data_IF_454211423897
#
_entry.id   IF_454211423897
#
_cell.length_a   1.000
_cell.length_b   1.000
_cell.length_c   1.000
_cell.angle_alpha   90.00
_cell.angle_beta   90.00
_cell.angle_gamma   90.00
#
_symmetry.space_group_name_H-M   'P 1'
#
loop_
_entity.id
_entity.type
_entity.pdbx_description
1 polymer ?
#
# COMPACT_ATOMS: atom_id res chain seq x y z
N UNK A 1 -2.83 16.15 -43.66
CA UNK A 1 -3.42 15.44 -42.43
C UNK A 1 -2.96 16.36 -41.29
N UNK A 2 -4.16 16.84 -40.14
CA UNK A 2 -4.21 17.58 -39.45
C UNK A 2 -3.44 17.35 -37.86
N UNK A 3 -2.38 18.29 -37.78
CA UNK A 3 -1.53 17.84 -36.73
C UNK A 3 -2.46 17.61 -35.21
N UNK A 4 -3.27 18.14 -35.02
CA UNK A 4 -4.44 18.09 -34.31
C UNK A 4 -4.75 16.45 -33.42
N UNK A 5 -5.12 15.61 -34.48
CA UNK A 5 -5.33 14.39 -34.58
C UNK A 5 -4.39 13.61 -34.39
N UNK A 6 -2.62 14.05 -34.84
CA UNK A 6 -1.72 13.49 -33.98
C UNK A 6 -1.56 13.46 -32.48
N UNK A 7 -1.92 14.78 -32.28
CA UNK A 7 -1.99 15.15 -30.64
C UNK A 7 -2.99 13.78 -30.01
N UNK A 8 -3.46 14.44 -29.97
CA UNK A 8 -5.08 13.43 -29.11
C UNK A 8 -4.84 12.03 -29.12
N UNK A 9 -3.99 11.12 -30.07
CA UNK A 9 -3.72 9.89 -30.22
C UNK A 9 -2.60 9.51 -29.50
N UNK A 10 -1.36 10.50 -30.00
CA UNK A 10 -0.69 10.86 -28.65
C UNK A 10 -0.30 10.70 -27.45
N UNK A 11 -1.39 11.44 -26.91
CA UNK A 11 -1.94 11.55 -25.75
C UNK A 11 -2.68 10.00 -24.87
N UNK A 12 -3.12 9.78 -25.97
CA UNK A 12 -4.05 8.28 -25.46
C UNK A 12 -3.09 7.30 -25.53
N UNK A 13 -1.93 7.22 -26.67
CA UNK A 13 -0.99 6.23 -26.90
C UNK A 13 0.44 6.43 -25.30
N UNK A 14 0.95 7.41 -25.33
CA UNK A 14 1.31 7.61 -24.58
C UNK A 14 0.76 7.79 -22.72
N UNK A 15 0.19 7.41 -22.77
CA UNK A 15 -0.38 6.86 -21.24
C UNK A 15 -0.41 5.65 -20.82
N UNK A 16 -0.30 4.29 -22.00
CA UNK A 16 -0.16 3.18 -22.05
C UNK A 16 1.42 2.60 -21.88
N UNK A 17 2.16 3.76 -22.29
CA UNK A 17 3.82 3.14 -22.08
C UNK A 17 4.42 3.80 -21.42
N UNK A 18 3.37 4.42 -20.78
CA UNK A 18 4.06 4.99 -18.55
C UNK A 18 4.02 4.05 -17.64
N UNK A 19 3.77 2.49 -17.78
CA UNK A 19 3.69 1.79 -16.94
C UNK A 19 4.96 1.84 -16.04
N UNK A 20 6.01 2.16 -16.64
CA UNK A 20 7.03 2.49 -15.80
C UNK A 20 7.30 3.55 -14.98
N UNK A 21 6.03 4.76 -15.20
CA UNK A 21 6.16 5.95 -14.52
C UNK A 21 5.44 6.09 -13.02
N UNK A 22 4.69 4.98 -13.15
CA UNK A 22 3.63 5.15 -11.99
C UNK A 22 3.98 4.48 -11.02
N UNK A 23 5.00 3.32 -11.14
CA UNK A 23 5.78 2.50 -9.88
C UNK A 23 6.73 3.60 -9.47
N UNK A 24 7.16 3.21 -7.87
CA UNK A 24 8.46 3.74 -7.13
C UNK A 24 9.40 2.88 -7.21
N UNK A 25 10.40 2.72 -8.22
CA UNK A 25 10.89 1.97 -8.73
C UNK A 25 12.54 2.22 -7.94
N UNK A 26 12.68 3.20 -7.57
CA UNK A 26 14.14 3.70 -6.89
C UNK A 26 14.26 3.84 -5.44
N UNK A 27 13.25 3.31 -5.15
CA UNK A 27 13.31 2.85 -3.58
C UNK A 27 13.51 1.65 -3.36
N UNK A 28 13.83 0.99 -2.14
CA UNK A 28 13.33 -0.40 -1.88
C UNK A 28 12.78 -0.67 -1.03
N UNK A 29 11.45 -1.43 -0.97
CA UNK A 29 10.03 -1.91 -0.07
C UNK A 29 10.82 -3.04 1.14
N UNK A 30 11.12 -2.58 2.48
CA UNK A 30 11.50 -3.23 3.20
C UNK A 30 10.35 -3.98 4.00
N UNK A 31 9.65 -3.24 4.36
CA UNK A 31 8.43 -3.43 5.41
C UNK A 31 6.91 -2.91 4.94
N UNK A 32 6.04 -2.97 5.63
CA UNK A 32 4.71 -2.80 5.27
C UNK A 32 4.19 -1.17 5.00
N UNK A 33 5.27 -0.39 5.65
CA UNK A 33 5.24 0.89 5.73
C UNK A 33 5.75 1.35 4.64
N UNK A 34 6.60 0.85 3.43
CA UNK A 34 7.36 1.19 2.51
C UNK A 34 6.27 0.50 1.47
N UNK A 35 6.08 -0.03 1.91
CA UNK A 35 4.96 -0.52 0.80
C UNK A 35 3.53 0.27 0.59
N UNK A 36 2.66 1.12 1.82
CA UNK A 36 2.07 1.72 1.95
C UNK A 36 2.36 3.31 0.99
N UNK A 37 3.52 3.41 1.23
CA UNK A 37 3.65 4.68 0.57
C UNK A 37 4.14 4.55 -1.15
N UNK A 38 4.35 3.51 -1.54
CA UNK A 38 4.72 3.17 -3.05
C UNK A 38 3.31 3.07 -3.37
N UNK A 39 2.10 2.28 -2.71
CA UNK A 39 1.00 2.58 -3.25
C UNK A 39 0.47 4.17 -3.18
N UNK A 40 0.53 5.01 -1.89
CA UNK A 40 0.07 6.32 -2.08
C UNK A 40 0.78 6.85 -3.37
N UNK A 41 1.79 6.85 -3.57
CA UNK A 41 2.46 7.19 -4.71
C UNK A 41 1.73 7.10 -6.01
N UNK A 42 1.58 6.01 -6.65
CA UNK A 42 0.65 5.30 -7.16
C UNK A 42 -0.80 5.70 -7.04
N UNK A 43 -1.67 5.92 -5.77
CA UNK A 43 -2.89 6.33 -6.15
C UNK A 43 -2.88 7.85 -6.15
N UNK A 44 -1.67 8.33 -5.84
CA UNK A 44 -1.45 10.21 -6.07
C UNK A 44 -1.08 10.31 -7.72
N UNK A 45 -0.75 9.58 -8.29
CA UNK A 45 -0.23 9.28 -9.77
C UNK A 45 -1.70 9.33 -10.77
N UNK A 46 -2.55 7.96 -9.92
CA UNK A 46 -3.65 8.25 -10.08
C UNK A 46 -4.92 9.88 -10.20
N UNK A 47 -5.27 9.76 -9.07
CA UNK A 47 -5.66 10.99 -8.88
C UNK A 47 -5.41 12.41 -9.61
N UNK A 48 -3.67 12.24 -9.84
CA UNK A 48 -3.25 13.93 -10.33
C UNK A 48 -3.69 13.44 -12.01
N UNK A 49 -3.47 12.30 -12.60
CA UNK A 49 -4.00 12.28 -14.00
C UNK A 49 -5.54 12.49 -13.89
N UNK A 50 -6.45 12.28 -13.23
CA UNK A 50 -7.99 12.48 -13.16
C UNK A 50 -7.98 14.10 -13.10
N UNK A 51 -7.33 15.01 -12.32
CA UNK A 51 -7.55 16.16 -12.18
C UNK A 51 -6.98 16.99 -13.58
N UNK A 52 -6.10 16.09 -14.32
CA UNK A 52 -4.83 16.85 -15.50
C UNK A 52 -6.42 16.88 -16.38
N UNK A 53 -6.91 15.41 -16.70
CA UNK A 53 -8.22 15.44 -17.63
C UNK A 53 -9.35 16.17 -17.49
N UNK A 54 -9.84 16.57 -16.23
CA UNK A 54 -10.86 17.25 -15.79
C UNK A 54 -10.38 19.14 -16.25
N UNK A 55 -9.04 19.32 -16.40
CA UNK A 55 -8.83 20.80 -16.22
C UNK A 55 -8.48 20.61 -17.98
N UNK A 56 -8.50 19.80 -18.91
CA UNK A 56 -7.94 19.55 -20.33
C UNK A 56 -9.27 19.52 -20.89
N UNK A 57 -10.09 18.53 -20.19
CA UNK A 57 -11.72 19.06 -20.19
C UNK A 57 -12.24 20.54 -20.49
N UNK A 58 -11.97 20.76 -19.49
CA UNK A 58 -12.86 22.48 -19.46
C UNK A 58 -11.97 23.68 -20.18
N UNK A 59 -10.58 23.20 -20.90
CA UNK A 59 -10.09 24.04 -21.85
C UNK A 59 -10.48 24.03 -23.50
N UNK A 60 -10.57 22.27 -23.72
CA UNK A 60 -11.54 22.22 -24.76
C UNK A 60 -13.49 22.53 -24.80
N UNK A 61 -14.14 22.59 -24.20
CA UNK A 61 -15.27 23.28 -23.75
C UNK A 61 -14.68 24.85 -24.02
N UNK A 62 -14.30 25.63 -23.47
CA UNK A 62 -13.79 26.69 -23.88
C UNK A 62 -13.58 27.15 -25.62
N UNK A 63 -12.53 25.93 -25.93
CA UNK A 63 -12.42 26.36 -27.31
C UNK A 63 -13.44 25.91 -27.98
N UNK A 64 -14.33 24.90 -27.25
CA UNK A 64 -15.78 24.62 -28.79
C UNK A 64 -16.34 26.00 -28.56
N UNK A 65 -16.38 26.54 -27.75
CA UNK A 65 -17.39 28.17 -27.14
C UNK A 65 -16.83 28.69 -28.16
N UNK A 66 -15.64 29.32 -28.53
CA UNK A 66 -15.18 30.35 -28.91
C UNK A 66 -15.38 29.72 -30.48
N UNK A 67 -14.67 28.49 -30.73
CA UNK A 67 -15.25 28.03 -32.32
C UNK A 67 -16.48 27.99 -32.94
N UNK A 68 -17.73 28.11 -31.40
CA UNK A 68 -19.16 28.24 -32.23
C UNK A 68 -19.27 29.58 -32.43
N UNK A 69 -18.90 30.73 -31.33
CA UNK A 69 -19.17 31.70 -31.85
C UNK A 69 -18.70 32.42 -33.03
N UNK A 70 -17.41 31.91 -33.64
CA UNK A 70 -16.79 32.17 -34.73
C UNK A 70 -17.30 32.07 -35.86
N UNK A 71 -18.10 30.23 -36.08
CA UNK A 71 -18.72 29.99 -36.73
C UNK A 71 -19.82 30.32 -37.13
N UNK A 72 -20.52 30.96 -35.81
CA UNK A 72 -22.05 31.68 -35.84
C UNK A 72 -21.91 33.16 -36.54
N UNK A 73 -20.32 33.99 -36.50
CA UNK A 73 -19.84 35.46 -37.09
C UNK A 73 -19.68 35.00 -38.75
N UNK A 74 -19.13 33.72 -38.67
CA UNK A 74 -18.73 33.68 -40.11
C UNK A 74 -20.21 33.60 -41.08
N UNK A 75 -21.17 32.49 -40.63
CA UNK A 75 -22.54 32.15 -40.79
C UNK A 75 -23.30 33.54 -41.08
N UNK A 76 -23.26 34.76 -40.06
CA UNK A 76 -23.77 35.90 -40.44
C UNK A 76 -23.69 36.96 -41.39
N UNK A 77 -22.14 36.49 -41.78
CA UNK A 77 -21.65 37.20 -43.09
C UNK A 77 -21.45 36.52 -44.43
N UNK A 78 -22.57 35.33 -44.57
CA UNK A 78 -22.35 34.55 -45.26
C UNK A 78 -21.44 33.61 -45.44
N UNK A 79 -20.48 33.14 -44.91
CA UNK A 79 -19.73 32.22 -44.91
C UNK A 79 -19.71 30.97 -43.84
N UNK A 80 -19.57 29.82 -44.94
CA UNK A 80 -19.85 28.47 -43.88
C UNK A 80 -18.44 27.51 -43.52
N UNK A 81 -17.45 27.64 -43.58
CA UNK A 81 -16.41 27.78 -43.46
C UNK A 81 -16.03 27.00 -42.16
N UNK A 82 -16.34 27.43 -41.02
CA UNK A 82 -16.40 26.87 -39.81
C UNK A 82 -17.01 25.55 -39.58
N UNK A 83 -18.42 25.32 -40.06
CA UNK A 83 -19.07 24.97 -39.48
C UNK A 83 -18.96 23.33 -39.83
N UNK A 84 -18.54 22.61 -40.36
CA UNK A 84 -17.96 21.52 -40.77
C UNK A 84 -16.90 21.62 -39.35
N UNK A 85 -15.79 22.09 -39.19
CA UNK A 85 -15.04 21.78 -38.65
C UNK A 85 -15.39 21.89 -36.93
N UNK A 86 -16.69 23.17 -36.52
CA UNK A 86 -17.61 23.00 -35.09
C UNK A 86 -17.91 21.59 -35.40
N UNK A 87 -18.54 20.95 -36.55
CA UNK A 87 -19.36 19.69 -35.80
C UNK A 87 -18.27 18.54 -35.83
N UNK A 88 -17.24 18.79 -36.31
CA UNK A 88 -15.80 17.25 -36.48
C UNK A 88 -15.51 17.66 -35.09
N UNK A 89 -15.56 19.13 -34.75
CA UNK A 89 -14.90 18.89 -33.10
C UNK A 89 -15.90 18.65 -31.88
N UNK A 90 -16.98 18.71 -32.37
CA UNK A 90 -18.12 18.25 -31.57
C UNK A 90 -18.14 16.59 -31.31
N UNK A 91 -17.81 16.48 -32.17
CA UNK A 91 -18.37 14.91 -32.33
C UNK A 91 -16.65 14.27 -31.94
N UNK A 92 -15.83 14.56 -31.86
CA UNK A 92 -14.51 14.29 -31.50
C UNK A 92 -14.62 14.27 -29.94
N UNK A 93 -15.13 15.67 -29.41
CA UNK A 93 -15.01 15.90 -27.94
C UNK A 93 -16.38 15.34 -27.24
N UNK A 94 -16.94 14.71 -27.62
CA UNK A 94 -18.23 13.74 -27.13
C UNK A 94 -17.30 12.43 -26.98
N UNK A 95 -16.70 11.80 -27.67
CA UNK A 95 -16.41 10.88 -28.34
C UNK A 95 -15.04 10.77 -27.25
N UNK A 96 -14.54 11.85 -26.87
CA UNK A 96 -13.43 11.52 -25.84
C UNK A 96 -13.97 11.89 -24.87
N UNK A 97 -14.89 12.35 -24.13
CA UNK A 97 -15.92 12.84 -22.89
C UNK A 97 -16.58 11.20 -22.27
N UNK A 98 -16.85 10.55 -23.45
CA UNK A 98 -17.32 9.19 -23.64
C UNK A 98 -16.84 8.16 -22.64
N UNK A 99 -15.15 8.21 -23.31
CA UNK A 99 -14.63 6.95 -23.20
C UNK A 99 -13.57 7.83 -21.95
N UNK A 100 -13.65 9.14 -21.66
CA UNK A 100 -12.95 9.74 -20.19
C UNK A 100 -14.22 9.38 -18.86
N UNK A 101 -15.34 8.95 -19.08
CA UNK A 101 -16.67 8.79 -17.99
C UNK A 101 -16.32 7.16 -18.05
N UNK A 102 -16.18 6.99 -18.97
CA UNK A 102 -16.25 5.35 -18.95
C UNK A 102 -15.03 4.77 -18.05
N UNK A 103 -13.98 5.61 -18.42
CA UNK A 103 -12.92 5.63 -17.38
C UNK A 103 -12.03 5.98 -17.00
N UNK A 104 -13.14 7.17 -16.23
CA UNK A 104 -13.47 7.41 -14.54
C UNK A 104 -13.63 6.40 -13.39
N UNK A 105 -14.57 5.92 -13.64
CA UNK A 105 -15.47 5.05 -12.75
C UNK A 105 -13.93 3.70 -12.12
N UNK A 106 -13.92 3.41 -12.87
CA UNK A 106 -12.80 2.29 -12.90
C UNK A 106 -11.39 2.86 -12.19
N UNK A 107 -10.93 4.12 -12.53
CA UNK A 107 -9.94 4.76 -12.25
C UNK A 107 -10.21 5.08 -10.69
N UNK A 108 -11.65 6.06 -10.30
CA UNK A 108 -11.60 6.09 -8.96
C UNK A 108 -12.00 4.96 -8.41
N UNK A 109 -12.37 3.64 -8.38
CA UNK A 109 -12.73 2.53 -8.03
C UNK A 109 -10.99 2.04 -7.73
N UNK A 110 -10.08 1.68 -8.43
CA UNK A 110 -8.82 1.69 -8.68
C UNK A 110 -7.88 2.21 -7.45
N UNK A 111 -8.18 3.62 -7.65
CA UNK A 111 -7.68 4.51 -6.23
C UNK A 111 -8.46 4.61 -4.69
N UNK A 112 -9.65 3.94 -4.69
CA UNK A 112 -10.22 3.85 -3.39
C UNK A 112 -9.19 2.19 -2.95
N UNK A 113 -9.53 1.58 -3.44
CA UNK A 113 -8.84 0.26 -3.54
C UNK A 113 -7.41 0.06 -2.65
N UNK A 114 -6.67 1.19 -3.97
CA UNK A 114 -5.49 1.57 -3.17
C UNK A 114 -5.11 2.35 -2.21
N UNK A 115 -5.71 3.16 -1.92
CA UNK A 115 -5.74 3.69 -0.61
C UNK A 115 -6.42 2.52 0.72
N UNK A 116 -6.98 1.56 0.71
CA UNK A 116 -7.57 0.92 1.63
C UNK A 116 -6.13 -0.11 2.05
N UNK A 117 -5.44 -0.33 0.31
CA UNK A 117 -4.33 -1.39 0.68
C UNK A 117 -3.15 -0.19 1.36
N UNK A 118 -3.27 1.20 1.05
CA UNK A 118 -2.22 1.26 1.79
C UNK A 118 -2.48 1.51 3.66
N UNK A 119 -3.62 2.15 4.04
CA UNK A 119 -4.12 1.72 5.28
C UNK A 119 -3.65 0.64 5.88
N UNK A 120 -4.42 -1.00 5.20
CA UNK A 120 -4.01 -2.26 5.49
C UNK A 120 -2.37 -2.09 5.98
N UNK A 121 -1.45 -1.70 5.25
CA UNK A 121 0.14 -1.77 5.24
C UNK A 121 -0.06 -1.20 6.38
N UNK A 122 -0.06 -0.05 6.67
CA UNK A 122 0.44 0.76 8.21
C UNK A 122 -0.19 -0.07 8.84
N UNK A 123 -1.59 -0.42 9.38
CA UNK A 123 -2.74 -1.00 9.96
C UNK A 123 -1.61 -2.36 10.50
N UNK A 124 -0.96 -3.38 9.48
CA UNK A 124 -0.30 -4.49 9.16
C UNK A 124 0.85 -4.59 10.08
N UNK A 125 2.00 -2.96 9.90
CA UNK A 125 2.89 -2.79 10.84
C UNK A 125 2.89 -2.73 11.90
N UNK A 126 1.79 -2.04 12.46
CA UNK A 126 1.76 -1.81 13.70
C UNK A 126 1.19 -2.90 14.13
N UNK A 127 0.36 -3.78 13.73
CA UNK A 127 0.02 -4.95 14.26
C UNK A 127 1.47 -6.15 14.70
N UNK A 128 2.29 -6.00 13.64
CA UNK A 128 3.22 -6.66 13.66
C UNK A 128 4.22 -5.99 14.84
N UNK A 129 4.61 -4.93 15.24
CA UNK A 129 5.16 -4.15 15.82
C UNK A 129 4.42 -4.57 17.61
N UNK A 130 3.55 -5.22 17.89
CA UNK A 130 3.30 -5.05 18.96
C UNK A 130 4.07 -6.38 19.49
N UNK A 131 3.87 -6.10 21.26
CA UNK A 131 5.18 -6.33 21.63
C UNK A 131 4.15 -7.08 23.18
N UNK A 132 4.54 -8.10 24.01
CA UNK A 132 4.26 -8.13 24.95
C UNK A 132 5.29 -7.50 26.05
N UNK A 133 4.81 -6.77 26.93
CA UNK A 133 5.59 -5.86 27.82
C UNK A 133 6.63 -6.81 28.74
N UNK A 134 7.42 -6.58 29.12
CA UNK A 134 8.42 -7.63 29.98
C UNK A 134 7.57 -7.20 31.35
N UNK A 135 7.71 -7.81 32.36
CA UNK A 135 7.27 -7.88 33.69
C UNK A 135 8.67 -8.19 34.68
N UNK A 136 8.58 -7.23 35.82
CA UNK A 136 9.96 -7.64 36.10
C UNK A 136 10.00 -8.62 37.29
N UNK A 137 11.41 -9.25 37.28
CA UNK A 137 11.97 -10.22 38.38
C UNK A 137 10.61 -9.53 39.80
N UNK A 138 9.59 -11.15 40.43
CA UNK A 138 9.95 -11.18 41.71
C UNK A 138 9.58 -12.18 42.17
N UNK A 139 9.91 -12.56 43.57
CA UNK A 139 10.03 -13.53 44.46
C UNK A 139 8.67 -14.49 44.46
N UNK A 140 8.24 -15.54 44.35
CA UNK A 140 7.16 -16.37 43.88
C UNK A 140 6.57 -16.75 45.27
N UNK A 141 6.99 -16.55 46.42
CA UNK A 141 6.96 -16.15 47.97
C UNK A 141 6.40 -15.14 48.36
N UNK A 142 6.65 -14.19 47.22
CA UNK A 142 6.31 -12.62 47.50
C UNK A 142 4.73 -11.98 47.06
N UNK A 143 4.94 -11.03 46.33
CA UNK A 143 4.01 -10.37 45.54
C UNK A 143 3.64 -10.43 44.13
N UNK A 144 4.19 -11.55 43.89
CA UNK A 144 4.39 -11.77 42.51
C UNK A 144 3.91 -13.38 42.17
N UNK A 145 2.76 -13.46 41.33
CA UNK A 145 2.02 -12.37 40.57
C UNK A 145 1.25 -11.50 41.86
N UNK A 146 1.15 -10.63 41.50
CA UNK A 146 0.32 -9.39 42.52
C UNK A 146 -0.88 -10.01 42.69
N UNK A 147 -2.08 -10.57 43.55
CA UNK A 147 -3.18 -10.71 44.08
C UNK A 147 -3.84 -10.66 43.15
N UNK A 148 -4.13 -9.44 42.14
CA UNK A 148 -4.68 -9.00 40.89
C UNK A 148 -4.80 -9.42 39.52
N UNK A 149 -3.57 -10.44 39.71
CA UNK A 149 -1.95 -10.81 38.44
C UNK A 149 -1.85 -9.59 37.68
N UNK A 150 -1.40 -10.19 36.58
CA UNK A 150 -0.69 -9.11 35.51
C UNK A 150 -1.88 -8.84 34.32
N UNK A 151 -2.24 -8.25 33.83
CA UNK A 151 -2.60 -7.87 32.78
C UNK A 151 -1.81 -7.44 31.79
N UNK A 152 -1.46 -8.60 30.95
CA UNK A 152 -0.98 -8.96 29.15
C UNK A 152 -1.45 -8.46 28.90
N UNK A 153 -1.27 -7.22 28.36
CA UNK A 153 -1.66 -6.52 26.77
C UNK A 153 -0.60 -6.11 26.19
N UNK A 154 -1.07 -6.16 24.83
CA UNK A 154 0.07 -6.29 23.72
C UNK A 154 0.11 -4.64 23.76
N UNK A 155 2.01 -4.07 23.92
CA UNK A 155 1.88 -2.49 23.84
C UNK A 155 2.75 -2.68 22.38
N UNK A 156 2.48 -1.41 21.58
CA UNK A 156 3.37 -0.84 20.63
C UNK A 156 4.39 -0.29 21.37
N UNK A 157 5.87 -0.62 21.24
CA UNK A 157 6.57 0.41 21.64
C UNK A 157 6.30 1.57 21.58
N UNK A 158 6.91 2.84 22.42
CA UNK A 158 6.95 4.38 22.07
C UNK A 158 7.33 5.07 20.85
N UNK A 159 7.99 3.86 20.54
CA UNK A 159 9.23 4.07 19.14
C UNK A 159 8.70 3.25 18.01
N UNK A 160 7.09 3.02 17.79
CA UNK A 160 6.89 1.97 16.74
C UNK A 160 5.65 2.83 15.70
N UNK A 161 5.61 4.25 15.95
CA UNK A 161 5.40 5.19 14.72
C UNK A 161 6.10 5.56 13.94
N UNK A 162 7.73 5.36 14.15
CA UNK A 162 8.82 5.90 13.42
C UNK A 162 8.91 5.18 11.89
N UNK A 163 8.12 3.85 11.77
CA UNK A 163 8.86 3.33 10.46
C UNK A 163 7.62 3.83 9.19
N UNK A 164 6.27 4.36 9.65
CA UNK A 164 4.71 5.06 8.91
C UNK A 164 5.32 6.35 9.04
N UNK A 165 6.03 7.04 9.92
CA UNK A 165 6.36 8.26 9.91
C UNK A 165 7.09 8.88 8.86
N UNK A 166 6.61 10.13 8.13
CA UNK A 166 7.14 11.03 7.24
C UNK A 166 8.96 10.69 7.12
N UNK A 167 9.35 11.52 7.83
CA UNK A 167 11.06 11.41 7.90
C UNK A 167 11.63 10.23 7.56
N UNK A 168 11.31 9.01 8.12
CA UNK A 168 11.52 7.81 7.65
C UNK A 168 11.18 7.13 6.36
N UNK A 169 10.48 7.68 5.70
CA UNK A 169 9.83 7.12 4.61
C UNK A 169 10.86 7.85 3.78
N UNK A 170 11.14 8.87 3.93
CA UNK A 170 12.29 9.68 3.23
C UNK A 170 14.06 9.28 3.32
N UNK A 171 13.87 8.78 4.30
CA UNK A 171 15.47 7.95 4.29
C UNK A 171 15.34 6.53 3.86
N UNK A 172 14.38 5.94 3.07
CA UNK A 172 14.72 4.50 1.66
C UNK A 172 16.09 4.42 1.41
N UNK A 173 16.36 3.66 1.52
CA UNK A 173 17.33 2.94 0.63
C UNK A 173 17.55 3.22 -0.88
N UNK A 174 18.44 3.89 -1.31
CA UNK A 174 17.93 3.53 -3.30
C UNK A 174 18.17 1.81 -3.34
N UNK A 175 16.89 1.25 -4.23
CA UNK A 175 17.09 0.26 -5.06
C UNK A 175 18.02 -0.23 -5.76
N UNK A 176 19.13 -1.39 -5.23
CA UNK A 176 20.43 -1.35 -5.80
C UNK A 176 20.20 -2.66 -7.67
N UNK A 177 19.45 -2.78 -7.66
CA UNK A 177 18.61 -3.40 -8.96
C UNK A 177 17.67 -2.19 -9.02
N UNK A 178 17.57 -1.09 -10.20
CA UNK A 178 16.51 -0.59 -10.41
C UNK A 178 15.27 -1.58 -10.18
N UNK A 179 14.13 -1.15 -9.82
CA UNK A 179 12.73 -1.98 -9.26
C UNK A 179 12.16 -2.49 -10.96
N UNK A 180 12.79 -2.57 -11.98
CA UNK A 180 12.78 -3.91 -12.92
C UNK A 180 13.04 -5.38 -12.46
N UNK A 181 12.40 -6.29 -11.76
CA UNK A 181 12.39 -7.63 -12.45
C UNK A 181 12.51 -8.12 -13.31
N UNK A 182 13.30 -9.07 -13.86
CA UNK A 182 13.50 -9.39 -15.39
C UNK A 182 12.41 -9.41 -15.86
N UNK A 183 11.02 -9.14 -15.47
CA UNK A 183 9.79 -9.60 -16.10
C UNK A 183 8.77 -8.25 -15.73
N UNK A 184 8.85 -7.27 -15.11
CA UNK A 184 8.27 -5.98 -15.16
C UNK A 184 8.60 -5.32 -14.03
N UNK A 185 7.16 -4.47 -14.10
CA UNK A 185 7.17 -3.77 -12.74
C UNK A 185 6.80 -4.58 -11.77
N UNK A 186 7.17 -4.30 -10.08
CA UNK A 186 6.75 -5.17 -9.23
C UNK A 186 6.17 -4.17 -8.23
N UNK A 187 4.78 -5.10 -7.16
CA UNK A 187 3.95 -3.91 -6.24
C UNK A 187 4.52 -5.37 -5.20
N UNK A 188 4.99 -5.06 -3.70
CA UNK A 188 5.41 -5.71 -2.74
C UNK A 188 4.25 -5.47 -1.56
N UNK A 189 3.56 -6.08 -0.92
CA UNK A 189 2.97 -6.03 -0.10
C UNK A 189 3.54 -7.05 1.13
N UNK A 190 2.91 -6.74 2.32
CA UNK A 190 3.26 -7.50 3.46
C UNK A 190 1.73 -7.74 4.28
N UNK A 191 2.38 -9.03 4.53
CA UNK A 191 0.74 -9.66 5.80
C UNK A 191 1.03 -10.10 7.02
N UNK A 192 0.72 -9.74 7.55
CA UNK A 192 0.86 -10.04 9.48
C UNK A 192 0.76 -11.78 9.71
N UNK A 193 2.00 -12.14 9.94
CA UNK A 193 2.18 -13.67 10.21
C UNK A 193 2.33 -14.16 11.98
N UNK A 194 1.46 -14.82 12.49
CA UNK A 194 1.95 -14.86 13.81
C UNK A 194 3.29 -15.52 13.77
N UNK A 195 4.14 -15.44 14.97
CA UNK A 195 5.25 -15.63 15.12
C UNK A 195 5.26 -17.11 15.27
N UNK A 196 6.44 -17.97 14.74
CA UNK A 196 6.43 -19.48 15.49
C UNK A 196 6.72 -19.43 16.52
N UNK A 197 6.48 -20.50 17.34
CA UNK A 197 6.87 -20.60 18.90
C UNK A 197 8.79 -20.66 19.28
N UNK A 198 8.85 -19.57 19.84
CA UNK A 198 10.26 -19.53 19.64
C UNK A 198 11.24 -20.59 20.39
N UNK A 199 12.50 -21.06 20.21
CA UNK A 199 12.88 -22.55 20.87
C UNK A 199 13.92 -21.93 21.62
N UNK A 200 14.75 -21.05 21.53
CA UNK A 200 15.47 -20.33 22.75
C UNK A 200 15.23 -19.33 23.61
N UNK A 201 16.11 -19.47 25.20
CA UNK A 201 15.33 -18.85 25.59
C UNK A 201 15.59 -17.45 26.55
N UNK A 202 16.26 -16.94 25.28
CA UNK A 202 16.31 -15.47 24.73
C UNK A 202 15.37 -14.77 24.14
N UNK A 203 14.55 -15.33 23.66
CA UNK A 203 13.51 -14.89 22.56
C UNK A 203 11.96 -15.16 22.99
N UNK A 204 10.90 -14.21 22.53
CA UNK A 204 9.95 -14.35 23.09
C UNK A 204 9.09 -14.51 23.80
N UNK A 205 7.88 -13.57 24.31
CA UNK A 205 7.03 -13.32 25.16
C UNK A 205 7.13 -14.84 25.92
N UNK A 206 7.68 -14.84 27.14
CA UNK A 206 7.74 -15.96 27.70
C UNK A 206 7.69 -15.88 29.77
N UNK A 207 6.85 -16.94 29.95
CA UNK A 207 7.03 -16.96 31.41
C UNK A 207 8.52 -17.90 32.02
N UNK A 208 9.55 -17.22 32.60
CA UNK A 208 10.76 -18.06 33.30
C UNK A 208 10.35 -17.90 34.67
N UNK A 209 10.94 -18.92 35.12
CA UNK A 209 11.03 -19.51 36.58
C UNK A 209 12.88 -19.78 36.59
N UNK A 210 13.35 -19.25 37.95
CA UNK A 210 14.55 -19.30 38.47
C UNK A 210 14.64 -19.59 40.00
N UNK A 211 15.66 -20.45 40.18
CA UNK A 211 15.80 -20.35 41.38
C UNK A 211 16.48 -19.03 42.18
N UNK A 212 17.06 -17.50 41.86
CA UNK A 212 17.41 -16.53 41.98
C UNK A 212 17.54 -15.48 41.40
N UNK A 213 17.18 -14.46 41.43
CA UNK A 213 16.67 -12.90 40.83
C UNK A 213 17.19 -12.70 39.60
N UNK A 214 16.60 -12.60 38.40
CA UNK A 214 16.50 -12.26 37.05
C UNK A 214 17.78 -10.85 36.94
N UNK A 215 18.62 -10.85 36.51
CA UNK A 215 19.29 -9.94 36.09
C UNK A 215 19.07 -8.61 34.90
N UNK A 216 19.42 -7.75 34.55
CA UNK A 216 19.39 -6.59 33.86
C UNK A 216 19.16 -7.04 32.16
N UNK A 217 19.15 -8.33 31.55
CA UNK A 217 19.29 -8.63 30.36
C UNK A 217 18.94 -10.15 30.45
N UNK A 218 18.45 -10.73 31.22
CA UNK A 218 18.18 -12.43 31.47
C UNK A 218 17.40 -13.39 30.64
N UNK A 219 17.60 -14.13 29.92
CA UNK A 219 17.38 -15.10 29.23
C UNK A 219 16.19 -15.74 30.00
N UNK A 220 14.99 -16.33 29.48
CA UNK A 220 14.75 -17.59 30.04
C UNK A 220 15.42 -19.00 30.27
N UNK A 221 16.52 -18.85 31.20
CA UNK A 221 17.28 -19.71 31.39
C UNK A 221 16.68 -20.40 32.58
N UNK A 222 15.88 -21.59 32.31
CA UNK A 222 15.50 -22.53 33.06
C UNK A 222 15.78 -22.92 34.32
N UNK A 223 15.39 -22.87 35.45
CA UNK A 223 15.83 -23.27 36.97
C UNK A 223 15.40 -24.63 36.93
N UNK A 224 16.34 -25.39 37.83
CA UNK A 224 15.43 -27.15 38.20
C UNK A 224 14.03 -27.13 38.17
N UNK A 225 13.63 -28.19 37.70
CA UNK A 225 12.10 -28.15 38.24
C UNK A 225 11.71 -28.51 39.82
N UNK A 226 10.95 -27.65 40.27
CA UNK A 226 10.48 -27.56 41.77
C UNK A 226 11.19 -26.34 42.79
N UNK A 227 12.31 -25.97 41.89
CA UNK A 227 13.37 -25.13 42.98
C UNK A 227 13.32 -23.41 42.83
N UNK A 228 11.84 -23.24 41.48
CA UNK A 228 11.53 -21.84 41.14
C UNK A 228 11.22 -20.87 42.43
N UNK A 229 12.01 -19.65 42.62
CA UNK A 229 11.93 -19.08 43.83
C UNK A 229 11.62 -17.22 43.70
N UNK A 230 11.94 -16.97 42.14
CA UNK A 230 11.51 -16.06 41.39
C UNK A 230 10.99 -16.33 40.04
N UNK A 231 9.88 -15.55 39.85
CA UNK A 231 9.62 -15.49 38.23
C UNK A 231 9.48 -14.43 37.76
N UNK A 232 9.57 -14.50 36.03
CA UNK A 232 9.30 -12.83 35.50
C UNK A 232 8.45 -13.28 34.07
N UNK A 233 7.68 -12.40 33.48
CA UNK A 233 7.73 -12.68 31.98
C UNK A 233 8.38 -11.38 31.31
N UNK A 234 9.45 -12.16 30.01
CA UNK A 234 10.51 -11.69 29.05
C UNK A 234 9.22 -10.93 28.33
N UNK A 235 10.00 -9.76 26.99
CA UNK A 235 8.87 -9.54 26.38
C UNK A 235 9.46 -10.00 25.22
N UNK A 236 8.41 -9.75 24.54
CA UNK A 236 8.55 -10.34 23.37
C UNK A 236 7.28 -10.29 22.03
N UNK A 237 7.72 -10.01 20.52
CA UNK A 237 6.43 -9.63 19.90
C UNK A 237 5.58 -11.03 19.59
N UNK A 238 4.81 -10.34 18.95
CA UNK A 238 3.19 -12.00 18.82
C UNK A 238 3.44 -12.40 17.37
N UNK A 239 4.57 -11.51 16.39
CA UNK A 239 3.75 -11.30 14.98
C UNK A 239 4.99 -10.94 14.28
N UNK A 240 5.15 -11.83 13.24
CA UNK A 240 6.50 -10.80 12.09
C UNK A 240 5.45 -10.43 10.70
N UNK A 241 6.69 -9.86 9.70
CA UNK A 241 5.96 -9.43 8.49
C UNK A 241 6.44 -10.28 7.45
N UNK A 242 5.71 -11.05 6.64
CA UNK A 242 5.73 -11.49 5.42
C UNK A 242 5.07 -10.90 4.32
N UNK A 243 6.53 -10.78 3.36
CA UNK A 243 6.04 -10.29 1.88
C UNK A 243 5.81 -11.18 0.64
N UNK A 244 4.47 -10.42 0.29
CA UNK A 244 4.31 -11.07 -0.80
C UNK A 244 4.41 -9.93 -2.46
N UNK A 245 5.47 -10.92 -2.68
CA UNK A 245 5.51 -9.73 -4.23
C UNK A 245 4.59 -10.02 -5.50
N UNK A 246 4.11 -9.17 -5.94
CA UNK A 246 3.52 -9.47 -7.56
C UNK A 246 3.95 -8.74 -8.90
N UNK A 247 4.05 -9.51 -9.87
CA UNK A 247 4.85 -8.69 -11.02
C UNK A 247 3.91 -8.84 -12.35
N UNK A 248 4.19 -7.79 -13.17
CA UNK A 248 3.52 -8.07 -14.31
C UNK A 248 4.42 -8.10 -15.15
N UNK A 249 4.08 -8.80 -16.82
CA UNK A 249 4.82 -9.33 -17.36
C UNK A 249 5.39 -7.66 -18.32
N UNK A 250 6.85 -7.72 -18.88
CA UNK A 250 6.82 -6.77 -19.34
C UNK A 250 6.18 -6.53 -20.61
N UNK A 251 5.38 -7.03 -21.38
CA UNK A 251 4.87 -6.78 -22.27
C UNK A 251 3.91 -6.11 -22.16
N UNK A 252 3.26 -5.65 -20.99
CA UNK A 252 1.97 -5.22 -20.10
C UNK A 252 0.80 -5.68 -20.76
N UNK A 253 0.50 -7.23 -21.36
CA UNK A 253 -0.53 -7.68 -21.55
C UNK A 253 -0.94 -8.34 -20.75
N UNK A 254 -0.59 -9.28 -19.50
CA UNK A 254 -0.93 -9.68 -18.54
C UNK A 254 -1.18 -8.94 -17.32
N UNK A 255 -1.70 -9.45 -16.29
CA UNK A 255 -2.53 -8.83 -14.91
C UNK A 255 -1.15 -8.97 -14.43
N UNK A 256 -1.25 -8.35 -13.11
CA UNK A 256 -0.25 -8.96 -11.69
C UNK A 256 -0.43 -10.20 -11.34
N UNK A 257 0.85 -10.91 -11.77
CA UNK A 257 1.27 -12.43 -11.34
C UNK A 257 1.86 -12.45 -9.89
N UNK A 258 1.20 -13.44 -8.58
CA UNK A 258 1.84 -13.57 -7.49
C UNK A 258 3.11 -14.61 -7.53
N UNK A 259 4.27 -14.04 -7.50
CA UNK A 259 5.54 -15.00 -7.55
C UNK A 259 5.79 -15.74 -6.40
N UNK A 260 6.05 -15.20 -5.16
CA UNK A 260 6.15 -15.79 -3.44
C UNK A 260 5.59 -15.60 -2.16
N UNK A 261 5.86 -16.18 -1.59
CA UNK A 261 4.84 -17.36 -0.87
C UNK A 261 3.48 -16.89 -0.36
N UNK A 262 2.34 -17.75 -0.11
CA UNK A 262 1.28 -17.54 0.20
C UNK A 262 0.97 -17.14 1.82
N UNK A 263 0.87 -16.27 2.36
CA UNK A 263 0.31 -16.41 3.86
C UNK A 263 -0.19 -17.04 3.88
N UNK A 264 -0.12 -17.73 5.34
CA UNK A 264 -1.56 -18.76 5.23
C UNK A 264 -2.70 -17.87 6.10
N UNK A 265 -3.59 -17.75 5.26
CA UNK A 265 -5.11 -17.11 5.36
C UNK A 265 -5.32 -17.21 6.98
N UNK A 266 -5.34 -16.14 7.80
CA UNK A 266 -5.87 -16.12 9.28
C UNK A 266 -7.29 -15.72 8.98
N UNK A 267 -8.10 -15.57 7.98
CA UNK A 267 -9.27 -14.79 7.56
C UNK A 267 -9.59 -15.91 6.31
N UNK A 268 -10.42 -16.84 6.91
CA UNK A 268 -11.01 -17.53 6.13
C UNK A 268 -12.63 -16.51 6.17
N UNK A 269 -12.76 -15.43 5.59
CA UNK A 269 -14.12 -15.43 4.85
C UNK A 269 -15.11 -16.44 4.12
N UNK A 270 -15.83 -17.52 5.10
CA UNK A 270 -16.35 -17.89 4.68
C UNK A 270 -17.55 -17.11 3.55
N UNK A 271 -17.30 -17.28 2.47
CA UNK A 271 -18.49 -16.53 1.75
C UNK A 271 -19.57 -17.93 1.89
N UNK A 272 -20.62 -17.43 2.31
CA UNK A 272 -21.70 -18.30 2.57
C UNK A 272 -22.26 -17.77 1.16
N UNK A 273 -22.10 -19.46 0.34
CA UNK A 273 -22.32 -19.81 -1.03
C UNK A 273 -24.18 -19.00 -0.74
N UNK A 274 -24.27 -18.79 -1.99
CA UNK A 274 -25.61 -18.11 -2.31
C UNK A 274 -25.98 -19.62 -3.20
N UNK A 275 -26.49 -20.63 -2.60
CA UNK A 275 -27.28 -21.84 -3.71
C UNK A 275 -28.76 -21.64 -3.19
N UNK A 276 -30.06 -21.47 -3.70
CA UNK A 276 -31.02 -21.50 -3.95
C UNK A 276 -31.96 -22.09 -2.95
#
# INVERSE_FOLDING_TARGET
>A
MSVYKAWSILLLLSTLRQSESWHNTAQKVENACHAASDVRTLYGAIKGKIVQLSQAQRTTDKDLAKLTLAAAVQTAKGETILTPVLAAAITTSHSNGKKLVEQLEAAMTAATNLAEIAGTQELVQYTASLKIPQKADGATAGTWPPATGFALRATAAATTKPECDKENLKQRKPATDQGRSSNGPKITVYHYKPKATDSTATEGPRICGKASAFGATTTCADGALGATTNMMILAGSLGTLEATSFERDKSGKADYSRRQPSPAALFRHKRASETN
#
